data_IF_321707131642
#
_entry.id   IF_321707131642
#
_cell.length_a   1.000
_cell.length_b   1.000
_cell.length_c   1.000
_cell.angle_alpha   90.00
_cell.angle_beta   90.00
_cell.angle_gamma   90.00
#
_symmetry.space_group_name_H-M   'P 1'
#
loop_
_entity.id
_entity.type
_entity.pdbx_description
1 polymer ?
#
# COMPACT_ATOMS: atom_id res chain seq x y z
N UNK A 1 -9.64 -7.91 -19.41
CA UNK A 1 -10.63 -6.92 -19.45
C UNK A 1 -11.40 -7.11 -18.58
N UNK A 2 -11.42 -5.99 -17.42
CA UNK A 2 -12.09 -6.17 -15.90
C UNK A 2 -13.37 -6.02 -15.83
N UNK A 3 -14.31 -7.30 -16.17
CA UNK A 3 -15.66 -6.89 -16.16
C UNK A 3 -16.86 -6.94 -14.89
N UNK A 4 -17.14 -5.78 -14.33
CA UNK A 4 -17.94 -5.96 -13.27
C UNK A 4 -18.97 -6.42 -13.18
N UNK A 5 -19.48 -7.75 -12.65
CA UNK A 5 -21.03 -7.96 -12.37
C UNK A 5 -21.56 -7.36 -11.40
N UNK A 6 -23.02 -6.84 -12.51
CA UNK A 6 -24.01 -5.93 -11.51
C UNK A 6 -25.21 -7.05 -10.96
N UNK A 7 -25.10 -6.58 -9.91
CA UNK A 7 -25.96 -7.08 -8.77
C UNK A 7 -27.63 -6.84 -9.33
N UNK A 8 -27.73 -6.06 -9.71
CA UNK A 8 -29.19 -5.39 -10.04
C UNK A 8 -29.15 -4.94 -11.85
N UNK A 9 -28.21 -5.33 -12.63
CA UNK A 9 -28.76 -5.85 -14.13
C UNK A 9 -28.21 -7.05 -14.94
N UNK A 10 -28.82 -7.52 -15.82
CA UNK A 10 -28.63 -9.04 -16.63
C UNK A 10 -27.63 -8.06 -16.86
N UNK A 11 -26.23 -8.39 -16.73
CA UNK A 11 -25.40 -7.63 -17.48
C UNK A 11 -23.95 -7.12 -17.31
N UNK A 12 -22.78 -7.72 -17.70
CA UNK A 12 -21.53 -6.52 -17.36
C UNK A 12 -21.62 -5.46 -17.55
N UNK A 13 -21.00 -4.24 -17.07
CA UNK A 13 -20.94 -3.14 -17.59
C UNK A 13 -19.28 -3.07 -17.85
N UNK A 14 -18.58 -1.98 -18.75
CA UNK A 14 -17.58 -1.40 -18.50
C UNK A 14 -17.40 -0.13 -17.79
N UNK A 15 -16.53 -0.46 -16.40
CA UNK A 15 -15.99 0.96 -16.38
C UNK A 15 -15.35 0.88 -14.99
N UNK A 16 -14.35 1.77 -16.20
CA UNK A 16 -12.88 1.61 -16.05
C UNK A 16 -12.51 2.71 -14.71
N UNK A 17 -11.75 1.56 -13.48
CA UNK A 17 -11.38 2.28 -12.42
C UNK A 17 -10.44 3.26 -12.53
N UNK A 18 -10.79 4.47 -12.96
CA UNK A 18 -10.05 5.75 -13.61
C UNK A 18 -8.51 5.68 -12.65
N UNK A 19 -8.16 4.87 -11.56
CA UNK A 19 -7.38 5.00 -10.72
C UNK A 19 -6.41 3.95 -10.05
N UNK A 20 -7.15 2.62 -11.07
CA UNK A 20 -6.69 1.64 -11.13
C UNK A 20 -5.91 1.43 -11.18
N UNK A 21 -4.01 1.34 -11.18
CA UNK A 21 -3.04 0.74 -11.94
C UNK A 21 -2.65 -0.25 -12.27
N UNK A 22 -3.28 -1.06 -13.18
CA UNK A 22 -2.77 -2.48 -13.73
C UNK A 22 -1.73 -2.59 -14.71
N UNK A 23 -1.69 -3.86 -14.97
CA UNK A 23 -0.58 -4.08 -15.83
C UNK A 23 -0.71 -3.77 -17.17
N UNK A 24 0.12 -3.21 -17.53
CA UNK A 24 0.34 -3.05 -18.77
C UNK A 24 -0.26 -4.02 -19.94
N UNK A 25 0.59 -5.11 -19.59
CA UNK A 25 0.71 -6.17 -20.70
C UNK A 25 -0.18 -7.22 -20.11
N UNK A 26 -1.00 -7.87 -20.65
CA UNK A 26 -1.86 -9.09 -20.67
C UNK A 26 -1.36 -10.24 -19.80
N UNK A 27 -0.97 -10.46 -19.14
CA UNK A 27 0.56 -11.31 -17.98
C UNK A 27 -0.78 -11.95 -16.88
N UNK A 28 -0.07 -13.27 -16.51
CA UNK A 28 -0.86 -13.81 -15.66
C UNK A 28 -0.23 -13.05 -14.12
N UNK A 29 -1.12 -12.89 -13.16
CA UNK A 29 -0.67 -12.43 -11.62
C UNK A 29 0.30 -12.73 -11.19
N UNK A 30 0.18 -14.04 -11.41
CA UNK A 30 1.78 -14.40 -10.74
C UNK A 30 3.25 -14.06 -11.34
N UNK A 31 2.79 -12.96 -12.61
CA UNK A 31 4.54 -12.33 -13.18
C UNK A 31 4.23 -10.47 -13.14
N UNK A 32 3.35 -10.13 -11.91
CA UNK A 32 2.98 -9.02 -12.01
C UNK A 32 3.81 -8.23 -10.77
N UNK A 33 5.26 -8.68 -10.64
CA UNK A 33 6.05 -8.65 -9.67
C UNK A 33 5.99 -7.32 -8.95
N UNK A 34 5.99 -6.72 -9.95
CA UNK A 34 6.24 -4.84 -9.95
C UNK A 34 4.88 -4.00 -8.96
N UNK A 35 3.86 -4.55 -9.15
CA UNK A 35 2.47 -4.21 -8.97
C UNK A 35 2.37 -4.80 -7.66
N UNK A 36 2.90 -5.81 -7.31
CA UNK A 36 3.21 -6.45 -5.80
C UNK A 36 3.95 -5.92 -5.09
N UNK A 37 5.20 -5.82 -5.47
CA UNK A 37 6.21 -5.24 -4.73
C UNK A 37 5.96 -3.43 -4.32
N UNK A 38 5.55 -2.87 -5.02
CA UNK A 38 4.33 -1.70 -4.98
C UNK A 38 3.54 -1.64 -3.77
N UNK A 39 2.72 -2.50 -3.72
CA UNK A 39 1.71 -2.72 -2.69
C UNK A 39 2.32 -3.07 -1.52
N UNK A 40 3.42 -4.03 -1.95
CA UNK A 40 3.97 -4.30 -0.46
C UNK A 40 4.32 -2.70 0.27
N UNK A 41 5.25 -2.54 -0.26
CA UNK A 41 5.87 -1.14 0.13
C UNK A 41 5.02 0.13 0.22
N UNK A 42 3.77 0.01 -0.40
CA UNK A 42 2.71 0.97 0.33
C UNK A 42 2.02 0.58 1.98
N UNK A 43 1.70 -0.89 1.57
CA UNK A 43 1.50 -1.50 2.93
C UNK A 43 2.41 -1.18 3.97
N UNK A 44 3.80 -1.11 4.08
CA UNK A 44 4.72 -1.11 4.63
C UNK A 44 5.11 0.20 5.21
N UNK A 45 4.72 1.08 4.63
CA UNK A 45 4.35 2.78 5.03
C UNK A 45 3.23 3.13 5.50
N UNK A 46 1.94 2.59 5.27
CA UNK A 46 0.51 2.59 5.77
C UNK A 46 0.91 2.10 7.22
N UNK A 47 1.52 1.17 7.80
CA UNK A 47 1.65 0.34 9.07
C UNK A 47 2.22 1.57 10.12
N UNK A 48 3.56 1.81 9.02
CA UNK A 48 4.62 2.85 9.76
C UNK A 48 3.60 4.28 10.29
N UNK A 49 2.97 4.78 9.39
CA UNK A 49 1.58 6.21 9.31
C UNK A 49 1.44 5.40 11.01
N UNK A 50 0.65 4.53 11.22
CA UNK A 50 -0.50 3.88 12.05
C UNK A 50 0.38 3.96 13.20
N UNK A 51 1.57 3.62 13.50
CA UNK A 51 2.60 3.39 14.63
C UNK A 51 2.96 4.86 14.63
N UNK A 52 3.15 5.94 14.03
CA UNK A 52 3.61 7.06 14.25
C UNK A 52 2.19 8.33 14.83
N UNK A 53 1.02 7.87 14.57
CA UNK A 53 0.02 8.49 14.66
C UNK A 53 -0.39 8.39 16.51
N UNK A 54 -0.01 7.07 16.75
CA UNK A 54 -0.42 6.51 18.07
C UNK A 54 -1.74 5.79 18.12
N UNK A 55 -1.62 5.25 16.44
CA UNK A 55 -2.87 4.19 16.62
C UNK A 55 -2.90 2.97 17.02
N UNK A 56 -4.07 2.22 17.87
CA UNK A 56 -3.98 1.24 19.39
C UNK A 56 -3.39 0.03 18.37
N UNK A 57 -3.47 -0.76 17.71
CA UNK A 57 -4.10 -1.71 17.17
C UNK A 57 -4.08 -2.09 15.65
N UNK A 58 -3.12 -2.92 14.64
CA UNK A 58 -3.05 -3.43 13.61
C UNK A 58 -4.27 -3.73 13.04
N UNK A 59 -5.10 -4.25 11.97
CA UNK A 59 -5.72 -4.30 11.26
C UNK A 59 -5.94 -6.37 11.81
N UNK A 60 -7.17 -6.15 12.26
CA UNK A 60 -7.50 -7.75 12.73
C UNK A 60 -6.71 -9.42 12.28
N UNK A 61 -6.54 -9.03 10.67
CA UNK A 61 -6.38 -10.04 9.77
C UNK A 61 -5.05 -10.13 10.00
N UNK A 62 -4.20 -9.19 10.34
CA UNK A 62 -2.70 -8.97 10.04
C UNK A 62 -2.12 -10.55 10.80
N UNK A 63 -1.06 -10.98 10.31
CA UNK A 63 -0.32 -12.09 11.32
C UNK A 63 0.10 -11.64 12.32
N UNK A 64 0.46 -12.11 13.62
CA UNK A 64 1.42 -11.57 15.02
C UNK A 64 2.66 -11.49 14.53
N UNK A 65 3.13 -11.99 13.70
CA UNK A 65 4.93 -11.39 13.46
C UNK A 65 5.01 -10.29 12.85
N UNK A 66 3.66 -9.61 12.18
CA UNK A 66 3.96 -8.29 11.60
C UNK A 66 3.47 -7.37 13.07
N UNK A 67 4.45 -6.91 13.88
CA UNK A 67 4.48 -6.17 15.38
C UNK A 67 5.27 -4.70 14.63
N UNK A 68 5.22 -3.89 15.99
CA UNK A 68 5.87 -2.41 15.60
C UNK A 68 7.45 -2.31 15.23
N UNK A 69 8.14 -3.43 16.04
CA UNK A 69 9.52 -3.64 15.66
C UNK A 69 10.16 -4.40 14.25
N UNK A 70 8.98 -4.78 13.89
CA UNK A 70 8.97 -5.69 12.91
C UNK A 70 8.60 -4.67 11.54
N UNK A 71 8.04 -3.48 11.45
CA UNK A 71 7.73 -2.60 10.22
C UNK A 71 8.89 -1.83 10.54
N UNK A 72 9.40 -1.41 11.78
CA UNK A 72 10.62 -0.37 11.97
C UNK A 72 11.62 -1.12 11.20
N UNK A 73 11.82 -2.11 11.29
CA UNK A 73 12.82 -3.18 10.15
C UNK A 73 12.52 -2.94 9.24
N UNK A 74 11.82 -3.25 8.32
CA UNK A 74 10.69 -3.08 7.13
C UNK A 74 11.16 -2.04 6.43
N UNK A 75 11.19 -0.59 6.97
CA UNK A 75 11.35 1.00 7.40
C UNK A 75 13.29 1.22 7.06
N UNK A 76 13.58 0.41 7.64
CA UNK A 76 15.16 1.03 7.42
C UNK A 76 15.47 -0.21 6.48
N UNK A 77 15.49 -1.78 5.94
CA UNK A 77 15.68 -1.70 4.53
C UNK A 77 14.66 -1.34 3.54
N UNK A 78 13.98 -0.61 3.74
CA UNK A 78 13.59 0.48 2.42
C UNK A 78 14.10 1.57 2.61
N UNK A 79 15.04 2.41 3.99
CA UNK A 79 15.56 3.83 3.58
C UNK A 79 16.08 3.92 2.64
N UNK A 80 17.20 3.39 2.29
CA UNK A 80 18.41 3.54 0.92
C UNK A 80 17.22 3.94 -0.41
N UNK A 81 16.20 3.49 -0.80
CA UNK A 81 15.48 4.00 -1.73
C UNK A 81 14.25 5.00 -1.61
N UNK A 82 14.09 5.03 -0.13
CA UNK A 82 12.87 6.35 -0.22
C UNK A 82 13.14 7.50 -0.09
N UNK A 83 12.15 8.63 -0.21
CA UNK A 83 12.49 10.10 -0.78
C UNK A 83 12.65 10.91 0.55
N UNK A 84 13.30 11.01 1.48
CA UNK A 84 14.26 11.83 2.97
C UNK A 84 13.40 12.82 2.98
N UNK A 85 13.76 13.65 1.65
CA UNK A 85 14.13 14.90 1.53
C UNK A 85 11.90 15.28 1.32
N UNK A 86 11.19 14.58 1.29
CA UNK A 86 9.92 14.89 1.31
C UNK A 86 9.27 15.28 2.70
N UNK A 87 9.97 15.11 3.99
CA UNK A 87 9.81 15.01 5.10
C UNK A 87 10.99 15.68 5.86
N UNK A 88 11.11 16.95 6.29
CA UNK A 88 12.22 17.15 7.53
C UNK A 88 12.03 16.38 8.66
N UNK A 89 10.87 16.06 9.17
CA UNK A 89 10.78 15.70 10.57
C UNK A 89 10.58 14.23 10.46
N UNK A 90 10.45 13.76 9.62
CA UNK A 90 10.21 12.18 9.49
C UNK A 90 11.52 11.35 9.20
N UNK A 91 12.23 10.40 9.79
CA UNK A 91 13.49 9.68 9.63
C UNK A 91 12.68 9.04 8.53
N UNK A 92 11.78 8.69 8.10
CA UNK A 92 11.58 7.98 6.83
C UNK A 92 10.93 8.49 5.61
N UNK A 93 11.02 10.13 5.78
CA UNK A 93 10.77 11.24 5.01
C UNK A 93 9.58 10.97 4.15
N UNK A 94 8.23 10.16 5.20
CA UNK A 94 6.90 10.35 5.62
C UNK A 94 6.39 11.41 5.76
N UNK A 95 4.79 11.74 4.64
CA UNK A 95 4.02 13.17 5.19
C UNK A 95 3.32 12.85 5.35
N UNK A 96 2.56 13.23 6.40
CA UNK A 96 1.12 13.08 6.71
C UNK A 96 0.66 14.32 6.70
N UNK A 97 -0.83 14.22 6.44
CA UNK A 97 -2.14 15.17 5.82
C UNK A 97 -3.48 14.96 6.67
N UNK A 98 -3.83 15.89 7.29
CA UNK A 98 -3.34 17.36 8.08
C UNK A 98 -2.50 17.07 8.46
N UNK A 99 -1.51 18.04 8.57
CA UNK A 99 -0.53 18.61 10.24
C UNK A 99 -1.47 18.81 10.83
N UNK A 100 -1.25 18.21 12.12
CA UNK A 100 -1.62 18.58 13.37
C UNK A 100 -1.19 20.19 13.97
#
# INVERSE_FOLDING_TARGET
INYIPSKFAQGSYRQEIRTLLEDPLPKDSRQSYFIQLTDVVSNIAYLYTMITIGQPSFPKRMPKAVNEAKVMEWMERLAPVLNHRASSTDRFGVVMYPKA
#
